data_IF_260611903811
#
_entry.id   IF_260611903811
#
_cell.length_a   1.000
_cell.length_b   1.000
_cell.length_c   1.000
_cell.angle_alpha   90.00
_cell.angle_beta   90.00
_cell.angle_gamma   90.00
#
_symmetry.space_group_name_H-M   'P 1'
#
loop_
_entity.id
_entity.type
_entity.pdbx_description
1 polymer ?
#
# COMPACT_ATOMS: atom_id res chain seq x y z
N UNK A 1 71.82 38.32 55.28
CA UNK A 1 72.78 37.62 56.17
C UNK A 1 72.27 36.19 55.66
N UNK A 2 73.39 35.71 55.00
CA UNK A 2 74.46 34.80 54.85
C UNK A 2 73.46 33.31 54.94
N UNK A 3 73.82 32.26 54.34
CA UNK A 3 74.87 31.77 53.58
C UNK A 3 74.86 30.49 52.95
N UNK A 4 75.07 29.79 52.08
CA UNK A 4 76.05 28.76 51.67
C UNK A 4 76.38 27.59 52.23
N UNK A 5 75.92 26.88 51.75
CA UNK A 5 76.81 25.69 51.18
C UNK A 5 76.27 24.23 50.67
N UNK A 6 76.45 24.04 49.13
CA UNK A 6 77.31 23.35 48.62
C UNK A 6 77.11 22.02 49.13
N UNK A 7 77.47 20.53 48.75
CA UNK A 7 77.81 19.90 47.67
C UNK A 7 77.45 18.46 47.56
N UNK A 8 77.90 17.93 46.04
CA UNK A 8 77.97 16.99 45.55
C UNK A 8 77.83 15.19 45.53
N UNK A 9 77.09 14.70 44.79
CA UNK A 9 77.67 13.56 44.22
C UNK A 9 77.27 12.23 43.90
N UNK A 10 76.75 11.52 43.25
CA UNK A 10 76.39 10.09 43.68
C UNK A 10 75.38 9.61 42.26
N UNK A 11 75.72 9.57 41.45
CA UNK A 11 75.09 8.81 40.13
C UNK A 11 75.75 7.40 40.15
N UNK A 12 75.17 6.45 39.40
CA UNK A 12 74.33 5.87 38.78
C UNK A 12 73.68 4.50 38.99
N UNK A 13 72.18 4.04 38.82
CA UNK A 13 72.29 2.94 38.84
C UNK A 13 70.71 2.64 37.75
N UNK A 14 71.17 2.01 36.67
CA UNK A 14 70.06 1.60 35.74
C UNK A 14 69.27 0.37 36.03
N UNK A 15 67.95 1.30 36.05
CA UNK A 15 66.43 -0.16 35.82
C UNK A 15 65.66 0.52 34.83
N UNK A 16 65.82 -0.42 33.95
CA UNK A 16 64.79 -0.50 32.84
C UNK A 16 63.28 -0.14 33.65
N UNK A 17 62.44 0.55 33.50
CA UNK A 17 60.95 0.62 33.53
C UNK A 17 60.63 0.21 32.20
N UNK A 18 59.91 -0.60 31.96
CA UNK A 18 58.57 -0.84 31.10
C UNK A 18 57.71 0.21 30.71
N UNK A 19 57.68 1.00 30.02
CA UNK A 19 56.23 1.80 29.90
C UNK A 19 55.25 0.95 28.76
N UNK A 20 54.41 0.68 29.74
CA UNK A 20 53.30 0.53 28.63
C UNK A 20 52.52 1.20 28.31
N UNK A 21 52.59 1.28 26.93
CA UNK A 21 51.72 2.29 26.74
C UNK A 21 50.74 1.63 26.24
N UNK A 22 49.49 2.18 26.94
CA UNK A 22 47.52 1.90 26.94
C UNK A 22 47.64 2.59 25.48
N UNK A 23 47.33 1.84 24.57
CA UNK A 23 46.94 2.43 22.90
C UNK A 23 45.43 2.36 23.22
N UNK A 24 44.85 3.44 23.41
CA UNK A 24 43.28 3.35 23.26
C UNK A 24 43.01 3.71 22.25
N UNK A 25 42.84 2.67 20.89
CA UNK A 25 42.06 2.25 19.87
C UNK A 25 40.72 3.19 20.40
N UNK A 26 40.38 4.37 20.16
CA UNK A 26 39.38 4.81 19.81
C UNK A 26 38.70 4.39 18.53
N UNK A 27 38.05 3.31 17.83
CA UNK A 27 37.21 2.95 17.18
C UNK A 27 36.77 4.40 16.95
N UNK A 28 36.91 4.97 16.25
CA UNK A 28 35.86 6.21 15.36
C UNK A 28 35.11 5.46 14.33
N UNK A 29 33.86 4.56 14.69
CA UNK A 29 33.37 3.71 13.44
C UNK A 29 33.01 4.87 12.61
N UNK A 30 33.60 5.18 11.58
CA UNK A 30 32.59 5.72 10.43
C UNK A 30 31.44 5.36 9.74
N UNK A 31 30.28 6.23 10.56
CA UNK A 31 28.89 6.08 10.07
C UNK A 31 29.24 6.34 8.47
N UNK A 32 28.81 5.21 7.92
CA UNK A 32 28.48 5.62 6.56
C UNK A 32 27.75 6.52 6.26
N UNK A 33 27.34 7.87 5.86
CA UNK A 33 26.49 8.58 5.75
C UNK A 33 25.24 7.70 4.67
N UNK A 34 25.70 6.97 3.96
CA UNK A 34 24.48 6.45 3.10
C UNK A 34 24.56 4.68 3.40
N UNK A 35 24.26 4.30 4.63
CA UNK A 35 23.96 3.09 4.76
C UNK A 35 22.36 3.52 5.32
N UNK A 36 21.23 3.03 4.43
CA UNK A 36 19.99 3.14 5.08
C UNK A 36 20.16 2.75 5.80
N UNK A 37 19.36 3.36 7.25
CA UNK A 37 18.84 2.38 8.43
C UNK A 37 18.43 0.92 8.48
N UNK A 38 18.74 0.50 8.80
CA UNK A 38 17.85 -1.02 8.59
C UNK A 38 16.94 -1.11 8.75
N UNK A 39 15.84 -0.75 7.98
CA UNK A 39 14.80 -0.71 8.11
C UNK A 39 14.36 -1.94 9.30
N UNK A 40 13.10 -1.21 10.65
CA UNK A 40 13.30 -1.89 11.48
C UNK A 40 11.97 -3.70 11.15
N UNK A 41 12.79 -4.40 11.52
CA UNK A 41 11.93 -5.88 11.58
C UNK A 41 10.26 -5.72 11.31
N UNK A 42 10.00 -6.11 10.58
CA UNK A 42 8.53 -6.62 10.48
C UNK A 42 7.87 -7.63 11.74
N UNK A 43 6.60 -7.11 12.29
CA UNK A 43 6.09 -8.12 13.21
C UNK A 43 6.61 -9.98 12.50
N UNK A 44 6.13 -10.18 11.42
CA UNK A 44 6.62 -11.18 10.12
C UNK A 44 7.66 -11.39 10.76
N UNK A 45 8.90 -10.75 10.60
CA UNK A 45 10.10 -10.71 10.54
C UNK A 45 10.89 -11.64 11.92
N UNK A 46 9.74 -10.03 12.93
CA UNK A 46 10.50 -10.64 14.02
C UNK A 46 9.99 -12.26 14.85
N UNK A 47 8.90 -12.40 14.44
CA UNK A 47 8.14 -13.99 14.63
C UNK A 47 9.11 -14.65 14.00
N UNK A 48 9.17 -14.84 12.79
CA UNK A 48 10.07 -15.59 12.32
C UNK A 48 11.46 -15.89 12.82
N UNK A 49 11.79 -14.57 13.00
CA UNK A 49 13.21 -14.97 13.87
C UNK A 49 13.06 -15.64 14.76
N UNK A 50 12.06 -15.58 15.88
CA UNK A 50 11.80 -15.91 17.11
C UNK A 50 11.45 -17.67 17.62
N UNK A 51 11.25 -17.99 16.12
CA UNK A 51 11.15 -19.40 15.39
C UNK A 51 12.63 -20.06 15.52
N UNK A 52 13.60 -19.47 14.91
CA UNK A 52 14.30 -19.79 14.72
C UNK A 52 15.22 -19.42 16.00
N UNK A 53 15.52 -18.42 16.62
CA UNK A 53 15.81 -18.50 17.78
C UNK A 53 15.23 -19.49 18.69
N UNK A 54 13.95 -20.56 18.92
CA UNK A 54 14.05 -21.12 19.87
C UNK A 54 13.75 -22.41 18.99
N UNK A 55 15.19 -22.71 17.90
CA UNK A 55 14.86 -23.54 17.23
C UNK A 55 13.83 -24.64 17.01
N UNK A 56 12.67 -23.63 16.41
CA UNK A 56 11.89 -24.50 15.83
C UNK A 56 11.95 -24.29 14.39
N UNK A 57 12.65 -23.79 13.76
CA UNK A 57 12.94 -23.98 12.27
C UNK A 57 13.11 -25.00 11.82
N UNK A 58 14.09 -26.22 12.91
CA UNK A 58 13.99 -27.47 12.47
C UNK A 58 13.03 -28.25 12.57
N UNK A 59 11.84 -28.13 13.72
CA UNK A 59 10.54 -28.92 13.12
C UNK A 59 10.08 -28.61 11.64
N UNK A 60 9.08 -29.55 11.55
CA UNK A 60 8.49 -29.95 10.22
C UNK A 60 7.29 -28.61 10.06
N UNK A 61 6.93 -28.18 10.84
CA UNK A 61 5.69 -26.99 10.82
C UNK A 61 6.81 -25.83 11.04
N UNK A 62 7.50 -25.41 11.57
CA UNK A 62 8.58 -24.37 12.09
C UNK A 62 9.35 -24.06 10.05
N UNK A 63 9.52 -25.07 9.55
CA UNK A 63 10.16 -24.99 8.12
C UNK A 63 9.09 -24.69 7.23
N UNK A 64 8.07 -25.11 7.12
CA UNK A 64 6.96 -24.99 6.66
C UNK A 64 6.28 -23.55 6.27
N UNK A 65 6.34 -23.55 7.58
CA UNK A 65 5.76 -21.36 7.84
C UNK A 65 6.88 -20.56 7.28
N UNK A 66 7.91 -20.87 7.75
CA UNK A 66 9.12 -19.67 7.20
C UNK A 66 9.16 -20.20 5.27
N UNK A 67 8.87 -21.60 4.67
CA UNK A 67 8.86 -21.71 3.27
C UNK A 67 7.41 -20.91 2.86
N UNK A 68 6.22 -21.54 3.21
CA UNK A 68 5.25 -21.04 2.65
C UNK A 68 5.15 -19.41 2.64
N UNK A 69 5.75 -18.68 3.92
CA UNK A 69 6.03 -16.93 3.24
C UNK A 69 6.54 -16.82 1.57
N UNK A 70 7.55 -17.40 2.18
CA UNK A 70 8.55 -17.36 0.15
C UNK A 70 7.89 -17.93 -0.84
N UNK A 71 7.44 -19.23 -0.44
CA UNK A 71 5.97 -19.85 -1.75
C UNK A 71 5.38 -18.83 -2.50
N UNK A 72 3.81 -17.98 -1.03
CA UNK A 72 3.31 -17.32 -1.40
C UNK A 72 3.96 -15.90 -1.99
N UNK A 73 5.12 -15.50 -2.17
CA UNK A 73 5.54 -14.34 -2.29
C UNK A 73 5.78 -14.54 -3.82
N UNK A 74 6.66 -15.77 -4.31
CA UNK A 74 6.91 -16.07 -5.47
C UNK A 74 5.87 -16.66 -6.11
N UNK A 75 4.44 -16.84 -6.06
CA UNK A 75 3.55 -17.27 -6.72
C UNK A 75 2.49 -16.58 -6.74
N UNK A 76 2.29 -14.99 -6.56
CA UNK A 76 0.92 -14.70 -6.12
C UNK A 76 0.08 -14.82 -6.90
N UNK A 77 -1.41 -14.72 -6.13
CA UNK A 77 -2.39 -15.29 -6.89
C UNK A 77 -2.63 -13.62 -7.75
N UNK A 78 -3.68 -13.39 -8.65
CA UNK A 78 -4.30 -12.14 -9.22
C UNK A 78 -5.49 -11.91 -8.12
N UNK A 79 -5.38 -10.50 -7.91
CA UNK A 79 -6.85 -9.70 -6.87
C UNK A 79 -7.35 -9.13 -8.28
N UNK A 80 -8.55 -8.91 -8.33
CA UNK A 80 -8.99 -8.51 -9.23
C UNK A 80 -10.05 -6.94 -8.48
N UNK A 81 -9.07 -5.73 -8.20
CA UNK A 81 -10.08 -4.43 -7.09
C UNK A 81 -11.07 -4.26 -7.89
N UNK A 82 -12.10 -3.90 -6.99
CA UNK A 82 -11.91 -4.47 -5.53
C UNK A 82 -12.15 -6.27 -5.48
N UNK A 83 -11.85 -6.56 -4.40
CA UNK A 83 -11.80 -7.78 -4.05
C UNK A 83 -12.32 -8.18 -2.58
N UNK A 84 -12.95 -9.04 -2.76
CA UNK A 84 -13.52 -9.94 -1.02
C UNK A 84 -12.90 -11.44 -0.98
N UNK A 85 -12.61 -11.73 0.17
CA UNK A 85 -12.02 -13.27 -0.19
C UNK A 85 -12.59 -13.82 1.27
N UNK A 86 -13.36 -14.43 1.92
CA UNK A 86 -13.38 -15.42 2.86
C UNK A 86 -12.41 -16.89 2.42
N UNK A 87 -11.35 -16.80 3.76
CA UNK A 87 -10.48 -17.94 3.93
C UNK A 87 -10.48 -18.98 5.02
N UNK A 88 -9.78 -20.05 5.44
CA UNK A 88 -9.95 -20.73 6.26
C UNK A 88 -8.33 -21.27 6.81
N UNK A 89 -7.73 -21.68 7.60
CA UNK A 89 -6.33 -21.10 7.98
C UNK A 89 -6.87 -22.34 9.33
N UNK A 90 -5.52 -23.36 9.54
CA UNK A 90 -5.73 -24.37 10.29
C UNK A 90 -4.66 -24.63 11.04
N UNK A 91 -4.52 -25.02 12.10
CA UNK A 91 -3.37 -25.43 13.82
C UNK A 91 -2.70 -26.56 12.93
N UNK A 92 -2.79 -27.10 11.98
CA UNK A 92 -2.28 -28.52 11.77
C UNK A 92 -1.39 -28.19 10.00
N UNK A 93 -1.46 -26.18 9.92
CA UNK A 93 -0.66 -26.41 8.55
C UNK A 93 -0.21 -24.94 8.98
N UNK A 94 0.99 -24.68 7.88
CA UNK A 94 1.49 -23.45 7.91
C UNK A 94 1.34 -22.81 6.79
N UNK A 95 0.66 -22.04 6.73
CA UNK A 95 0.33 -21.58 5.09
C UNK A 95 0.14 -19.67 5.22
N UNK A 96 0.78 -19.41 3.89
CA UNK A 96 1.01 -18.11 3.77
C UNK A 96 0.24 -17.89 2.56
N UNK A 97 -0.73 -16.91 2.36
CA UNK A 97 -1.29 -16.03 0.90
C UNK A 97 -0.65 -15.36 0.67
N UNK A 98 -0.58 -14.86 -0.69
CA UNK A 98 -0.39 -13.45 -1.01
C UNK A 98 -0.90 -13.02 -2.59
N UNK A 99 -1.34 -12.05 -2.77
CA UNK A 99 -2.62 -11.51 -4.09
C UNK A 99 -1.62 -10.74 -4.75
N UNK A 100 -1.32 -10.50 -6.09
CA UNK A 100 -0.84 -9.16 -6.87
C UNK A 100 -1.86 -7.92 -6.75
N UNK A 101 -1.64 -7.20 -6.60
CA UNK A 101 -2.77 -6.13 -6.82
C UNK A 101 -1.90 -5.04 -7.92
N UNK A 102 -2.08 -4.61 -8.86
CA UNK A 102 -1.68 -2.85 -9.96
C UNK A 102 -2.55 -2.26 -9.47
N UNK A 103 -1.73 -0.73 -8.96
CA UNK A 103 -2.16 0.40 -8.58
C UNK A 103 -1.28 0.99 -9.90
N UNK A 104 -2.25 2.56 -9.69
CA UNK A 104 -1.81 3.87 -10.43
C UNK A 104 -0.95 4.82 -9.61
N UNK A 105 -0.25 5.46 -9.91
CA UNK A 105 0.29 6.78 -8.92
C UNK A 105 -1.14 7.49 -8.60
N UNK A 106 -1.50 8.06 -7.80
CA UNK A 106 -2.35 8.56 -7.13
C UNK A 106 -3.41 7.93 -6.59
N UNK A 107 -3.47 6.36 -6.11
CA UNK A 107 -4.27 5.52 -5.89
C UNK A 107 -3.60 5.19 -4.63
N UNK A 108 -4.71 4.72 -4.05
CA UNK A 108 -4.64 4.01 -2.44
C UNK A 108 -5.00 3.07 -2.42
N UNK A 109 -4.11 2.10 -1.71
CA UNK A 109 -4.63 0.42 -1.48
C UNK A 109 -5.37 0.87 -0.09
N UNK A 110 -6.44 0.12 -0.26
CA UNK A 110 -7.01 0.09 1.13
C UNK A 110 -6.96 -1.33 1.41
N UNK A 111 -6.54 -2.39 2.12
CA UNK A 111 -6.74 -3.84 2.70
C UNK A 111 -7.15 -3.73 3.61
N UNK A 112 -8.38 -4.42 4.29
CA UNK A 112 -9.00 -4.41 5.80
C UNK A 112 -8.97 -5.97 5.39
N UNK A 113 -9.20 -6.45 7.15
CA UNK A 113 -9.47 -8.36 7.31
C UNK A 113 -9.60 -8.05 8.72
N UNK A 114 -10.72 -9.04 8.44
CA UNK A 114 -11.47 -9.59 9.42
C UNK A 114 -10.89 -10.89 9.86
N UNK A 115 -10.50 -11.31 11.15
CA UNK A 115 -10.99 -12.55 11.35
C UNK A 115 -11.42 -12.94 12.85
N UNK A 116 -12.23 -14.23 12.21
CA UNK A 116 -12.77 -15.22 13.70
C UNK A 116 -12.23 -16.06 14.43
N UNK A 117 -12.10 -16.07 15.36
CA UNK A 117 -11.06 -17.05 16.00
C UNK A 117 -10.46 -16.69 17.03
N UNK A 118 -10.64 -17.89 18.13
CA UNK A 118 -9.34 -17.64 19.07
C UNK A 118 -8.04 -16.67 18.42
N UNK A 119 -7.65 -15.80 19.51
CA UNK A 119 -6.57 -15.02 19.43
C UNK A 119 -5.95 -15.38 18.53
N UNK A 120 -5.41 -14.72 17.22
CA UNK A 120 -4.23 -15.65 16.37
C UNK A 120 -3.27 -14.21 16.04
N UNK A 121 -2.30 -14.49 16.06
CA UNK A 121 -1.26 -13.11 15.14
C UNK A 121 -1.50 -13.57 13.75
N UNK A 122 -2.10 -11.97 13.27
CA UNK A 122 -2.20 -12.21 11.43
C UNK A 122 -1.06 -11.43 11.36
N UNK A 123 -0.13 -11.52 10.15
CA UNK A 123 0.68 -10.59 9.84
C UNK A 123 -0.34 -10.41 8.25
N UNK A 124 0.12 -9.29 7.98
CA UNK A 124 -0.51 -8.80 6.71
C UNK A 124 0.97 -7.50 5.92
N UNK A 125 1.23 -7.82 5.44
CA UNK A 125 2.81 -6.96 4.62
C UNK A 125 2.44 -6.61 3.03
N UNK A 126 2.57 -5.44 2.64
CA UNK A 126 2.76 -5.05 1.58
C UNK A 126 3.99 -4.97 0.66
N UNK A 127 4.24 -5.33 -0.49
CA UNK A 127 5.78 -5.58 -0.95
C UNK A 127 5.25 -4.72 -2.58
N UNK A 128 6.25 -3.96 -3.37
CA UNK A 128 6.32 -3.80 -4.26
C UNK A 128 6.91 -4.46 -5.19
N UNK A 129 6.66 -4.67 -6.27
CA UNK A 129 7.22 -5.57 -7.06
C UNK A 129 8.38 -4.31 -8.11
N UNK A 130 10.14 -4.47 -8.03
CA UNK A 130 10.55 -3.69 -8.36
C UNK A 130 10.28 -3.85 -10.26
N UNK A 131 11.10 -2.83 -11.03
CA UNK A 131 10.91 -2.84 -11.88
C UNK A 131 12.10 -3.62 -12.71
N UNK A 132 13.43 -3.92 -11.82
CA UNK A 132 14.73 -4.89 -12.08
C UNK A 132 14.35 -5.97 -12.47
N UNK A 133 14.96 -6.12 -13.65
CA UNK A 133 14.92 -7.87 -14.28
C UNK A 133 14.52 -8.74 -13.58
N UNK A 134 15.13 -8.92 -12.12
CA UNK A 134 14.89 -10.05 -11.04
C UNK A 134 13.48 -9.65 -10.04
N UNK A 135 12.62 -8.42 -10.61
CA UNK A 135 11.66 -8.05 -10.00
C UNK A 135 11.94 -8.23 -8.61
N UNK A 136 12.79 -7.76 -7.80
CA UNK A 136 12.92 -7.43 -6.44
C UNK A 136 11.64 -7.04 -5.79
N UNK A 137 11.48 -7.58 -4.40
CA UNK A 137 10.17 -7.59 -3.37
C UNK A 137 10.89 -6.19 -2.60
N UNK A 138 10.44 -5.44 -3.07
CA UNK A 138 10.43 -4.20 -1.87
C UNK A 138 9.64 -3.96 -0.74
N UNK A 139 9.80 -4.51 0.45
CA UNK A 139 8.85 -4.38 1.46
C UNK A 139 8.10 -2.60 1.62
N UNK A 140 7.08 -2.12 1.84
CA UNK A 140 6.39 -0.84 1.74
C UNK A 140 5.52 -0.84 3.18
N UNK A 141 4.93 -1.65 3.76
CA UNK A 141 3.72 -1.41 4.26
C UNK A 141 3.49 -3.00 5.48
N UNK A 142 3.16 -3.22 6.44
CA UNK A 142 2.58 -3.65 7.45
C UNK A 142 1.62 -3.44 8.33
N UNK A 143 0.75 -4.89 8.26
CA UNK A 143 -0.05 -4.25 9.50
C UNK A 143 0.14 -5.98 10.29
N UNK A 144 -0.04 -5.76 11.66
CA UNK A 144 -0.05 -7.01 12.49
C UNK A 144 -1.32 -7.07 13.74
N UNK A 145 -1.92 -7.33 14.15
CA UNK A 145 -3.27 -7.78 15.25
C UNK A 145 -2.57 -8.28 16.30
N UNK A 146 -2.28 -7.60 17.32
CA UNK A 146 -2.75 -8.31 18.61
C UNK A 146 -4.45 -7.91 19.39
N UNK A 147 -4.57 -9.03 18.66
CA UNK A 147 -6.67 -8.89 19.65
C UNK A 147 -6.65 -8.43 20.69
N UNK A 148 -7.21 -7.61 20.95
CA UNK A 148 -7.84 -7.62 22.61
C UNK A 148 -8.10 -8.63 22.65
N UNK A 149 -8.43 -9.23 24.09
CA UNK A 149 -8.94 -10.19 24.79
C UNK A 149 -10.57 -10.12 24.59
N UNK A 150 -10.88 -9.06 24.32
CA UNK A 150 -12.26 -9.38 24.50
C UNK A 150 -12.91 -9.11 23.52
N UNK A 151 -12.67 -8.75 22.02
CA UNK A 151 -13.50 -8.72 20.79
C UNK A 151 -13.00 -9.45 20.22
N UNK A 152 -14.65 -9.98 19.49
CA UNK A 152 -15.25 -11.06 18.95
C UNK A 152 -14.74 -11.30 17.56
N UNK A 153 -13.77 -10.22 17.15
CA UNK A 153 -13.46 -10.60 15.89
C UNK A 153 -11.90 -9.52 15.79
N UNK A 154 -10.85 -10.21 14.94
CA UNK A 154 -10.07 -8.93 14.57
C UNK A 154 -10.30 -7.93 13.88
N UNK A 155 -9.47 -7.23 13.86
CA UNK A 155 -9.62 -6.06 12.57
C UNK A 155 -8.03 -5.55 12.11
N UNK A 156 -7.79 -5.19 11.16
CA UNK A 156 -6.73 -5.15 10.83
C UNK A 156 -7.22 -4.47 9.19
N UNK A 157 -6.16 -3.00 9.23
CA UNK A 157 -5.71 -2.16 8.38
C UNK A 157 -4.66 -1.67 7.78
N UNK A 158 -4.55 -2.22 5.99
CA UNK A 158 -2.94 -1.77 5.77
C UNK A 158 -3.40 -0.37 4.55
N UNK A 159 -3.13 0.40 4.98
CA UNK A 159 -3.16 1.36 3.83
C UNK A 159 -1.80 1.65 2.96
N UNK A 160 -1.82 2.11 1.54
CA UNK A 160 -0.79 2.31 0.94
C UNK A 160 -0.80 3.07 -0.11
N UNK A 161 -0.38 4.44 -0.74
CA UNK A 161 -0.49 5.81 -1.47
C UNK A 161 0.85 4.91 -2.31
N UNK A 162 -0.12 4.70 -4.03
CA UNK A 162 1.51 4.02 -4.93
C UNK A 162 1.25 5.30 -5.41
N UNK A 163 3.18 5.92 -5.77
CA UNK A 163 3.38 7.44 -6.07
C UNK A 163 3.90 6.97 -7.57
N UNK A 164 3.71 5.98 -8.24
CA UNK A 164 3.44 5.56 -9.41
C UNK A 164 2.90 4.43 -9.77
N UNK A 165 2.90 3.71 -11.67
CA UNK A 165 2.08 3.03 -11.35
C UNK A 165 2.92 1.96 -11.37
N UNK A 166 2.78 0.43 -10.76
CA UNK A 166 3.17 -0.66 -10.48
C UNK A 166 2.66 -1.91 -10.05
N UNK A 167 2.82 -2.71 -10.00
CA UNK A 167 2.27 -4.00 -8.83
C UNK A 167 2.96 -4.72 -8.14
N UNK A 168 1.77 -4.52 -6.55
CA UNK A 168 2.56 -4.81 -5.05
C UNK A 168 1.97 -6.67 -5.02
N UNK A 169 2.54 -6.73 -4.05
CA UNK A 169 1.63 -8.05 -3.58
C UNK A 169 1.55 -7.93 -1.74
N UNK A 170 0.15 -8.35 -1.62
CA UNK A 170 -0.30 -8.16 -0.38
C UNK A 170 -0.04 -9.53 0.92
N UNK A 171 0.57 -9.97 1.43
CA UNK A 171 0.78 -11.49 1.77
C UNK A 171 -0.18 -11.07 3.22
N UNK A 172 -0.90 -12.89 3.71
CA UNK A 172 -1.15 -12.84 4.67
C UNK A 172 -0.39 -14.34 5.24
N UNK A 173 -0.18 -14.04 6.35
CA UNK A 173 0.23 -15.20 7.05
C UNK A 173 -0.10 -15.32 8.42
N UNK A 174 -0.64 -16.57 8.99
CA UNK A 174 -1.23 -16.75 10.66
C UNK A 174 -0.48 -17.04 11.47
N UNK A 175 0.28 -16.87 12.91
CA UNK A 175 1.34 -17.40 13.03
C UNK A 175 0.70 -18.88 13.44
N UNK A 176 1.78 -19.99 13.83
CA UNK A 176 1.65 -21.29 14.21
C UNK A 176 0.49 -21.69 15.02
N UNK A 177 -0.24 -22.81 15.03
CA UNK A 177 -1.23 -23.88 15.77
C UNK A 177 -2.30 -22.72 15.84
N UNK A 178 -2.51 -21.96 14.73
CA UNK A 178 -3.97 -21.22 15.21
C UNK A 178 -4.78 -21.67 13.76
N UNK A 179 -6.24 -21.43 14.37
CA UNK A 179 -7.01 -21.76 13.36
C UNK A 179 -8.27 -21.22 13.22
N UNK A 180 -8.86 -20.63 11.85
CA UNK A 180 -9.94 -19.50 11.73
C UNK A 180 -10.28 -19.54 10.83
N UNK A 181 -11.25 -18.76 10.71
CA UNK A 181 -11.69 -17.70 9.30
C UNK A 181 -11.20 -16.49 9.29
N UNK A 182 -11.05 -15.50 7.95
CA UNK A 182 -10.90 -14.40 7.59
C UNK A 182 -11.52 -14.13 6.70
N UNK A 183 -11.84 -12.41 6.37
CA UNK A 183 -12.05 -12.39 5.25
C UNK A 183 -11.72 -10.86 5.14
N UNK A 184 -11.19 -11.19 3.98
CA UNK A 184 -9.79 -9.97 2.98
C UNK A 184 -10.20 -9.36 2.17
N UNK A 185 -10.54 -7.76 2.31
CA UNK A 185 -11.20 -7.34 1.52
C UNK A 185 -10.07 -5.96 1.04
N UNK A 186 -9.84 -5.80 -0.26
CA UNK A 186 -9.14 -5.31 -0.94
C UNK A 186 -9.58 -4.39 -2.23
N UNK A 187 -9.10 -3.05 -1.86
CA UNK A 187 -9.64 -2.01 -2.36
C UNK A 187 -8.95 -0.89 -2.95
N UNK A 188 -8.67 -0.27 -4.38
CA UNK A 188 -8.31 0.84 -4.52
C UNK A 188 -9.11 2.23 -4.38
N UNK A 189 -8.44 3.21 -3.87
CA UNK A 189 -9.51 4.72 -3.87
C UNK A 189 -8.41 5.36 -4.14
N UNK A 190 -9.07 7.10 -4.61
CA UNK A 190 -8.42 8.00 -4.91
C UNK A 190 -7.14 8.47 -3.67
N UNK A 191 -6.26 9.03 -3.80
CA UNK A 191 -5.82 9.41 -2.65
C UNK A 191 -5.91 11.02 -2.49
N UNK A 192 -6.82 11.42 -3.47
CA UNK A 192 -7.57 12.73 -2.97
C UNK A 192 -8.84 13.23 -2.84
N UNK A 193 -9.35 13.96 -2.58
CA UNK A 193 -10.59 13.61 -2.28
C UNK A 193 -11.58 14.60 -3.44
N UNK A 194 -12.41 14.53 -3.98
CA UNK A 194 -12.61 15.12 -5.45
C UNK A 194 -13.23 16.86 -4.68
N UNK A 195 -13.13 17.40 -6.05
CA UNK A 195 -12.99 18.96 -5.10
C UNK A 195 -13.73 19.74 -5.35
N UNK A 196 -14.97 19.36 -5.93
CA UNK A 196 -16.29 20.17 -6.48
C UNK A 196 -17.19 18.80 -5.34
N UNK A 197 -17.80 19.83 -4.53
CA UNK A 197 -19.03 19.45 -3.62
C UNK A 197 -20.15 18.27 -4.13
N UNK A 198 -20.96 17.10 -3.87
CA UNK A 198 -22.10 16.87 -4.63
C UNK A 198 -21.59 16.02 -6.20
N UNK A 199 -20.66 15.93 -6.42
CA UNK A 199 -20.21 15.69 -7.76
C UNK A 199 -18.88 14.56 -7.74
N UNK A 200 -18.89 14.20 -9.25
CA UNK A 200 -18.19 12.99 -9.11
C UNK A 200 -17.83 12.84 -10.81
N UNK A 201 -17.45 11.44 -11.01
CA UNK A 201 -16.35 11.14 -12.22
C UNK A 201 -17.45 11.92 -13.39
N UNK A 202 -18.43 11.85 -13.27
CA UNK A 202 -19.03 12.43 -14.38
C UNK A 202 -19.20 14.22 -14.81
N UNK A 203 -18.66 14.94 -13.92
CA UNK A 203 -18.84 15.87 -14.01
C UNK A 203 -17.18 16.45 -14.83
N UNK A 204 -16.58 15.42 -14.53
CA UNK A 204 -15.03 15.77 -15.67
C UNK A 204 -15.04 15.38 -17.34
N UNK A 205 -15.23 16.44 -17.89
CA UNK A 205 -15.82 16.23 -19.04
C UNK A 205 -14.25 16.72 -19.71
N UNK A 206 -13.43 17.25 -19.59
CA UNK A 206 -11.95 17.50 -20.59
C UNK A 206 -10.87 17.00 -19.30
N UNK A 207 -10.07 16.57 -20.32
CA UNK A 207 -8.85 15.55 -19.04
C UNK A 207 -7.51 16.14 -19.69
N UNK A 208 -6.29 15.82 -18.63
CA UNK A 208 -5.37 16.79 -18.64
C UNK A 208 -4.53 15.70 -20.35
N UNK A 209 -3.63 17.01 -21.05
CA UNK A 209 -3.07 16.58 -21.87
C UNK A 209 -3.83 17.09 -23.20
N UNK A 210 -4.86 17.25 -23.10
CA UNK A 210 -5.82 16.96 -24.25
C UNK A 210 -5.53 19.01 -24.84
N UNK A 211 -5.43 19.19 -26.23
CA UNK A 211 -4.77 20.35 -26.91
C UNK A 211 -5.64 21.64 -26.50
N UNK A 212 -5.41 22.32 -26.59
CA UNK A 212 -5.60 24.07 -25.95
C UNK A 212 -4.76 25.12 -27.26
N UNK A 213 -5.71 26.01 -27.25
CA UNK A 213 -4.81 27.24 -28.13
C UNK A 213 -5.01 26.65 -29.86
N UNK A 214 -5.79 25.77 -30.28
CA UNK A 214 -5.40 24.75 -31.45
C UNK A 214 -3.55 24.44 -31.54
N UNK A 215 -3.23 24.00 -30.31
CA UNK A 215 -2.39 22.86 -30.45
C UNK A 215 -0.84 23.74 -29.95
N UNK A 216 -0.95 24.68 -29.05
CA UNK A 216 -0.18 25.67 -28.66
C UNK A 216 -0.24 25.58 -27.03
N UNK A 217 -0.62 25.13 -26.51
CA UNK A 217 -0.88 24.70 -25.09
C UNK A 217 -1.26 23.50 -24.70
N UNK A 218 -0.93 22.45 -23.75
CA UNK A 218 -1.36 21.05 -23.49
C UNK A 218 -2.45 21.60 -22.26
N UNK A 219 -3.48 21.07 -22.39
CA UNK A 219 -3.93 20.97 -20.71
C UNK A 219 -3.70 20.46 -19.45
N UNK A 220 -2.93 21.24 -18.60
CA UNK A 220 -2.53 20.57 -17.39
C UNK A 220 -3.34 20.40 -16.10
N UNK A 221 -4.45 19.82 -16.42
CA UNK A 221 -5.44 19.37 -15.22
C UNK A 221 -6.25 19.11 -15.74
N UNK A 222 -7.62 18.45 -15.12
CA UNK A 222 -8.86 18.18 -15.46
C UNK A 222 -9.88 19.23 -15.81
N UNK A 223 -11.62 19.66 -16.50
CA UNK A 223 -11.77 20.60 -16.03
C UNK A 223 -13.31 19.90 -15.67
N UNK A 224 -13.80 19.99 -14.39
CA UNK A 224 -14.93 19.42 -13.70
C UNK A 224 -15.98 20.33 -13.94
N UNK A 225 -16.79 20.05 -14.19
CA UNK A 225 -18.53 20.68 -14.82
C UNK A 225 -19.09 21.27 -13.41
N UNK A 226 -19.66 22.22 -13.06
CA UNK A 226 -20.75 22.43 -11.85
C UNK A 226 -21.36 23.30 -12.27
N UNK A 227 -22.41 23.65 -11.63
CA UNK A 227 -23.31 24.94 -11.47
C UNK A 227 -22.15 26.25 -10.89
N UNK A 228 -22.16 27.41 -11.25
CA UNK A 228 -21.70 28.68 -10.80
C UNK A 228 -22.02 28.42 -8.81
N UNK A 229 -21.07 29.23 -8.25
CA UNK A 229 -21.51 29.13 -6.82
C UNK A 229 -21.42 27.61 -5.80
N UNK A 230 -21.07 26.52 -6.95
CA UNK A 230 -21.17 24.81 -6.23
C UNK A 230 -19.51 25.27 -5.28
N UNK A 231 -19.81 24.28 -4.37
CA UNK A 231 -18.83 24.69 -3.42
C UNK A 231 -17.43 23.78 -4.05
N UNK A 232 -16.10 24.52 -3.77
CA UNK A 232 -14.75 23.97 -4.45
C UNK A 232 -14.03 23.63 -3.37
N UNK A 233 -14.20 22.84 -2.40
CA UNK A 233 -13.51 21.90 -1.64
C UNK A 233 -11.91 21.27 -1.82
N UNK A 234 -10.87 21.53 -0.41
CA UNK A 234 -9.73 20.57 -0.46
C UNK A 234 -9.54 19.35 -0.37
N UNK A 235 -8.81 19.19 -1.68
CA UNK A 235 -9.13 17.92 -2.13
C UNK A 235 -7.97 17.11 -0.95
N UNK A 236 -7.14 17.58 -0.03
CA UNK A 236 -6.41 17.08 0.78
C UNK A 236 -6.16 18.25 2.01
N UNK A 237 -6.16 17.97 2.92
CA UNK A 237 -4.68 18.87 4.15
C UNK A 237 -3.51 19.61 3.44
N UNK A 238 -3.78 20.89 4.15
CA UNK A 238 -2.31 21.73 3.76
C UNK A 238 -2.59 23.34 3.69
N UNK A 239 -1.53 23.83 3.42
CA UNK A 239 -1.66 25.06 3.46
C UNK A 239 -2.10 26.23 2.34
N UNK A 240 -2.68 27.13 2.39
CA UNK A 240 -2.93 27.97 0.94
C UNK A 240 -1.85 28.52 0.67
N UNK A 241 -1.54 28.44 -0.59
CA UNK A 241 -0.01 29.28 -0.84
C UNK A 241 -0.14 30.49 -1.33
N UNK A 242 -1.52 30.83 -2.45
CA UNK A 242 -1.26 32.26 -3.34
C UNK A 242 -3.21 31.45 -3.62
N UNK A 243 -3.69 33.11 -3.71
CA UNK A 243 -5.06 33.27 -3.84
C UNK A 243 -5.20 34.50 -4.92
N UNK A 244 -3.85 34.96 -5.77
CA UNK A 244 -4.28 36.09 -6.29
C UNK A 244 -4.37 35.63 -7.87
N UNK A 245 -5.19 36.97 -8.30
CA UNK A 245 -5.89 36.06 -9.45
C UNK A 245 -5.15 35.98 -10.71
N UNK A 246 -5.16 35.64 -11.76
CA UNK A 246 -4.39 35.50 -12.83
C UNK A 246 -5.15 35.56 -14.29
N UNK A 247 -4.03 36.07 -15.22
CA UNK A 247 -5.23 36.13 -16.44
C UNK A 247 -5.52 34.97 -16.64
N UNK A 248 -5.24 33.86 -16.99
CA UNK A 248 -5.49 32.52 -17.26
C UNK A 248 -6.30 31.29 -16.32
N UNK A 249 -5.94 31.82 -15.34
CA UNK A 249 -6.51 31.25 -14.24
C UNK A 249 -8.23 31.76 -13.60
N UNK A 250 -8.34 33.21 -13.91
CA UNK A 250 -9.18 34.08 -13.10
C UNK A 250 -8.74 33.88 -11.84
N UNK A 251 -9.49 33.87 -10.68
CA UNK A 251 -9.35 33.77 -9.15
C UNK A 251 -9.02 31.96 -8.87
N UNK A 252 -8.23 32.13 -8.27
CA UNK A 252 -7.33 30.72 -7.99
C UNK A 252 -7.01 30.47 -6.52
N UNK A 253 -7.22 29.63 -6.09
CA UNK A 253 -6.56 28.80 -4.86
C UNK A 253 -5.41 27.99 -5.65
N UNK A 254 -4.09 28.39 -4.62
CA UNK A 254 -2.54 26.93 -4.89
C UNK A 254 -2.83 26.57 -3.21
N UNK A 255 -3.10 25.14 -3.08
CA UNK A 255 -2.92 24.33 -1.84
C UNK A 255 -1.69 23.59 -2.18
N UNK A 256 -0.60 23.96 -0.94
CA UNK A 256 0.64 23.26 -0.45
C UNK A 256 -0.01 21.79 -0.15
N UNK A 257 0.55 20.97 -0.55
CA UNK A 257 0.37 19.11 0.03
C UNK A 257 1.68 18.76 0.36
N UNK A 258 2.52 18.89 1.55
CA UNK A 258 3.98 18.79 1.60
C UNK A 258 3.99 17.46 1.67
N UNK A 259 3.37 16.55 2.68
CA UNK A 259 3.29 15.51 2.60
C UNK A 259 3.81 14.53 1.40
N UNK A 260 3.05 15.03 0.24
CA UNK A 260 2.63 14.44 -1.33
C UNK A 260 4.04 15.15 -1.87
N UNK A 261 4.34 16.40 -1.53
CA UNK A 261 5.39 17.55 -2.21
C UNK A 261 5.02 17.85 -3.65
N UNK A 262 3.71 18.48 -3.50
CA UNK A 262 3.15 18.68 -4.76
C UNK A 262 1.92 20.30 -3.86
N UNK A 263 1.90 20.52 -5.73
CA UNK A 263 0.50 21.73 -4.90
C UNK A 263 -0.68 21.50 -5.76
N UNK A 264 -1.43 22.02 -5.52
CA UNK A 264 -2.96 21.45 -6.19
C UNK A 264 -3.29 23.16 -6.51
N UNK A 265 -3.86 22.69 -7.29
CA UNK A 265 -4.67 24.06 -8.46
C UNK A 265 -5.48 24.23 -8.82
N UNK A 266 -6.68 25.15 -8.08
CA UNK A 266 -7.87 25.18 -8.56
C UNK A 266 -8.45 26.78 -9.27
N UNK A 267 -8.67 26.86 -10.17
CA UNK A 267 -8.81 27.80 -11.04
C UNK A 267 -10.49 27.95 -11.51
N UNK A 268 -10.37 29.15 -12.08
CA UNK A 268 -12.14 29.63 -12.93
C UNK A 268 -12.81 29.90 -11.75
N UNK A 269 -12.11 30.26 -10.67
CA UNK A 269 -13.30 30.55 -9.46
C UNK A 269 -14.13 31.38 -9.77
N UNK A 270 -15.79 31.14 -8.85
CA UNK A 270 -16.41 32.74 -8.79
C UNK A 270 -15.84 33.65 -7.84
N UNK A 271 -15.55 33.11 -6.40
CA UNK A 271 -14.34 33.84 -5.64
C UNK A 271 -13.61 32.55 -4.85
N UNK A 272 -13.08 32.77 -4.05
CA UNK A 272 -12.33 32.32 -2.99
C UNK A 272 -12.68 32.50 -1.73
N UNK A 273 -12.87 31.65 -0.67
CA UNK A 273 -13.22 32.28 0.65
C UNK A 273 -11.82 32.14 1.43
N UNK A 274 -11.09 31.56 1.27
CA UNK A 274 -9.46 30.97 1.98
C UNK A 274 -8.34 32.52 1.67
N UNK A 275 -7.24 32.39 2.39
CA UNK A 275 -6.79 33.56 2.33
C UNK A 275 -5.09 32.98 2.65
N UNK A 276 -3.83 33.05 1.67
CA UNK A 276 -2.59 32.95 1.71
C UNK A 276 -2.27 32.69 3.42
N UNK A 277 -1.52 31.07 3.57
CA UNK A 277 -0.89 31.09 4.52
C UNK A 277 -2.24 30.17 5.67
N UNK A 278 -3.37 30.35 5.08
CA UNK A 278 -4.29 29.36 5.79
C UNK A 278 -3.37 28.28 5.45
N UNK A 279 -4.42 27.31 6.78
CA UNK A 279 -4.20 26.24 6.81
C UNK A 279 -5.57 25.54 6.75
N UNK A 280 -5.94 24.59 5.60
CA UNK A 280 -7.12 23.69 5.50
C UNK A 280 -7.06 22.68 5.76
N UNK A 281 -8.10 21.52 5.90
CA UNK A 281 -7.62 20.55 6.14
C UNK A 281 -9.09 19.74 4.66
N UNK A 282 -8.86 18.46 4.49
CA UNK A 282 -9.71 17.96 3.41
C UNK A 282 -11.17 17.99 3.75
N UNK A 283 -11.87 18.45 2.57
CA UNK A 283 -13.31 18.54 2.73
C UNK A 283 -13.88 20.44 3.21
N UNK A 284 -12.66 20.88 3.56
CA UNK A 284 -13.11 22.41 4.08
C UNK A 284 -13.36 23.36 2.51
N UNK A 285 -13.95 24.09 2.82
CA UNK A 285 -14.54 25.10 1.31
C UNK A 285 -13.05 26.16 1.24
N UNK A 286 -12.63 26.15 -0.26
CA UNK A 286 -11.72 26.86 -0.41
C UNK A 286 -12.18 28.26 -1.32
N UNK A 287 -13.64 27.64 -1.96
CA UNK A 287 -14.33 28.71 -2.97
C UNK A 287 -15.58 28.27 -3.73
N UNK A 288 -15.82 29.18 -4.86
CA UNK A 288 -16.78 28.46 -5.56
C UNK A 288 -16.42 28.16 -7.06
N UNK A 289 -17.04 27.15 -7.86
CA UNK A 289 -17.04 27.52 -9.32
C UNK A 289 -17.66 28.44 -10.12
N UNK A 290 -17.12 29.00 -11.15
CA UNK A 290 -17.00 29.93 -12.05
C UNK A 290 -16.68 29.78 -12.99
N UNK A 291 -16.24 30.83 -13.75
CA UNK A 291 -15.87 30.58 -15.04
C UNK A 291 -15.14 31.91 -15.02
N UNK A 292 -13.87 32.62 -14.53
CA UNK A 292 -13.23 33.45 -14.32
C UNK A 292 -11.87 33.52 -15.07
N UNK A 293 -11.14 34.19 -15.41
CA UNK A 293 -10.11 34.33 -16.05
C UNK A 293 -9.86 33.60 -17.74
N UNK A 294 -9.97 33.53 -18.11
CA UNK A 294 -9.69 32.50 -20.14
C UNK A 294 -11.06 31.30 -20.31
N UNK A 295 -11.82 31.31 -19.48
CA UNK A 295 -13.01 30.37 -18.88
C UNK A 295 -14.68 31.30 -19.09
N UNK A 296 -14.21 32.93 -19.37
CA UNK A 296 -15.60 33.52 -19.41
C UNK A 296 -16.61 33.11 -20.29
N UNK A 297 -15.98 32.69 -21.23
CA UNK A 297 -17.10 32.12 -22.31
C UNK A 297 -16.91 30.68 -22.49
N UNK A 298 -17.44 30.02 -21.46
CA UNK A 298 -17.18 28.06 -21.07
C UNK A 298 -18.55 28.79 -20.40
N UNK A 299 -18.93 27.22 -20.04
CA UNK A 299 -19.62 26.98 -19.02
C UNK A 299 -18.68 26.67 -17.83
N UNK A 300 -19.46 27.39 -16.57
CA UNK A 300 -19.06 27.07 -15.20
C UNK A 300 -18.20 25.78 -14.98
N UNK A 301 -16.94 25.82 -14.98
CA UNK A 301 -16.55 24.28 -14.64
C UNK A 301 -15.04 25.17 -13.46
N UNK A 302 -14.55 24.16 -12.59
CA UNK A 302 -13.43 24.23 -12.00
C UNK A 302 -12.19 23.62 -13.03
N UNK A 303 -11.04 23.71 -12.93
CA UNK A 303 -9.89 23.40 -13.62
C UNK A 303 -8.86 23.40 -12.66
N UNK A 304 -8.98 22.14 -12.46
CA UNK A 304 -7.98 21.44 -11.31
C UNK A 304 -7.11 20.80 -11.75
N UNK A 305 -5.87 21.30 -11.03
CA UNK A 305 -4.66 20.54 -11.71
C UNK A 305 -3.84 20.64 -10.22
N UNK A 306 -2.93 19.42 -10.75
CA UNK A 306 -1.73 18.96 -9.64
C UNK A 306 -0.45 19.41 -10.23
N UNK A 307 0.62 19.85 -9.33
CA UNK A 307 1.80 20.30 -9.86
C UNK A 307 3.26 19.61 -8.96
N UNK A 308 3.95 18.48 -9.12
CA UNK A 308 4.78 17.88 -8.42
C UNK A 308 5.85 18.30 -8.60
N UNK A 309 6.24 18.32 -7.07
CA UNK A 309 7.87 19.16 -6.95
C UNK A 309 8.60 18.22 -8.16
N UNK A 310 9.44 19.10 -8.81
CA UNK A 310 10.83 18.16 -9.87
C UNK A 310 10.28 17.74 -10.75
N UNK A 311 8.55 17.54 -10.94
CA UNK A 311 8.10 16.60 -12.63
C UNK A 311 7.66 17.70 -13.14
N UNK A 312 7.07 18.86 -12.47
CA UNK A 312 5.71 19.61 -12.80
C UNK A 312 4.55 19.31 -13.08
N UNK A 313 3.30 19.62 -14.03
CA UNK A 313 2.42 19.46 -13.92
C UNK A 313 2.44 17.34 -14.27
N UNK A 314 1.02 16.98 -13.29
CA UNK A 314 1.03 15.50 -14.02
C UNK A 314 -0.77 15.48 -13.73
N UNK A 315 -1.49 14.22 -14.06
CA UNK A 315 -2.66 14.11 -14.62
C UNK A 315 -3.08 13.56 -13.39
N UNK A 316 -4.22 14.99 -13.10
CA UNK A 316 -4.96 14.67 -11.22
C UNK A 316 -6.19 13.48 -11.61
N UNK A 317 -6.45 12.64 -12.51
CA UNK A 317 -7.58 11.81 -12.86
C UNK A 317 -7.49 10.83 -12.10
N UNK A 318 -5.95 10.06 -11.90
CA UNK A 318 -5.65 8.81 -10.98
C UNK A 318 -6.13 9.18 -9.64
N UNK A 319 -5.98 10.41 -9.10
CA UNK A 319 -5.73 10.73 -7.82
C UNK A 319 -7.14 11.20 -7.08
N UNK A 320 -7.88 11.44 -8.02
CA UNK A 320 -9.63 12.22 -7.47
C UNK A 320 -10.35 10.88 -8.16
N UNK A 321 -10.57 10.49 -8.83
CA UNK A 321 -11.40 9.73 -9.89
C UNK A 321 -11.80 8.46 -9.17
N UNK A 322 -13.38 8.65 -8.62
CA UNK A 322 -14.08 8.02 -7.36
C UNK A 322 -13.96 6.45 -8.19
N UNK A 323 -13.75 5.46 -7.62
CA UNK A 323 -13.46 4.28 -8.12
C UNK A 323 -14.33 3.72 -7.38
N UNK A 324 -15.55 3.31 -8.25
CA UNK A 324 -16.98 2.67 -7.54
C UNK A 324 -16.66 1.36 -7.65
N UNK A 325 -17.19 0.85 -6.18
CA UNK A 325 -17.81 -0.67 -6.32
C UNK A 325 -17.60 -1.08 -5.49
N UNK A 326 -18.29 -1.51 -4.14
CA UNK A 326 -18.09 -3.00 -3.13
C UNK A 326 -17.67 -4.00 -3.83
N UNK A 327 -16.85 -4.14 -3.08
CA UNK A 327 -16.11 -6.15 -3.44
C UNK A 327 -17.37 -6.95 -3.51
N UNK A 328 -17.19 -7.68 -4.93
CA UNK A 328 -18.10 -8.74 -4.76
C UNK A 328 -18.88 -9.38 -3.68
N UNK A 329 -19.78 -9.76 -3.28
CA UNK A 329 -20.41 -10.88 -2.29
C UNK A 329 -19.93 -12.29 -2.63
N UNK A 330 -19.32 -12.69 -1.39
CA UNK A 330 -19.15 -14.32 -1.52
C UNK A 330 -20.19 -15.06 -1.73
N UNK A 331 -20.73 -16.06 -2.76
CA UNK A 331 -21.73 -16.52 -2.81
C UNK A 331 -21.24 -18.25 -3.14
N UNK A 332 -19.91 -18.57 -2.85
CA UNK A 332 -19.83 -19.68 -2.72
C UNK A 332 -19.86 -20.34 -1.66
N UNK A 333 -20.28 -21.39 -1.59
CA UNK A 333 -20.29 -21.96 0.03
C UNK A 333 -19.34 -22.23 0.75
N UNK A 334 -19.13 -21.44 1.82
CA UNK A 334 -18.42 -21.05 2.61
C UNK A 334 -17.57 -22.66 4.01
N UNK A 335 -19.22 -22.99 3.98
CA UNK A 335 -18.67 -23.99 4.54
C UNK A 335 -18.03 -25.50 4.18
N UNK A 336 -17.38 -25.56 2.65
CA UNK A 336 -16.66 -26.50 2.53
C UNK A 336 -15.31 -26.04 2.78
N UNK A 337 -14.87 -24.62 2.85
CA UNK A 337 -13.45 -24.13 3.52
C UNK A 337 -12.94 -25.13 4.73
N UNK A 338 -11.22 -25.18 4.19
CA UNK A 338 -10.61 -26.21 4.68
C UNK A 338 -11.08 -27.88 4.48
N UNK A 339 -11.75 -27.90 3.40
CA UNK A 339 -12.37 -29.09 3.06
C UNK A 339 -11.60 -30.01 1.99
N UNK A 340 -11.31 -31.13 2.05
CA UNK A 340 -11.18 -31.69 0.53
C UNK A 340 -12.43 -32.11 0.00
N UNK A 341 -12.48 -31.44 -1.76
CA UNK A 341 -13.98 -31.38 -2.37
C UNK A 341 -13.34 -32.16 -3.55
N UNK A 342 -14.27 -32.89 -4.10
CA UNK A 342 -13.75 -33.58 -5.50
C UNK A 342 -14.44 -33.12 -6.64
N UNK A 343 -13.58 -32.45 -7.92
CA UNK A 343 -14.71 -31.70 -8.96
C UNK A 343 -15.94 -32.56 -9.96
N UNK A 344 -16.79 -32.12 -9.76
CA UNK A 344 -17.33 -33.08 -10.87
C UNK A 344 -17.89 -32.92 -12.32
N UNK A 345 -17.70 -31.50 -12.89
CA UNK A 345 -17.27 -31.53 -14.37
C UNK A 345 -16.20 -32.20 -15.14
N UNK A 346 -16.57 -32.71 -16.34
CA UNK A 346 -15.52 -32.83 -16.94
C UNK A 346 -14.49 -32.42 -17.05
N UNK A 347 -14.47 -31.36 -17.26
CA UNK A 347 -12.83 -30.41 -17.12
C UNK A 347 -13.35 -29.07 -16.42
N UNK A 348 -12.93 -28.66 -15.24
CA UNK A 348 -12.65 -27.31 -15.43
C UNK A 348 -11.73 -26.54 -15.25
N UNK A 349 -11.20 -25.26 -15.32
CA UNK A 349 -10.52 -24.50 -15.98
C UNK A 349 -10.02 -23.86 -14.77
N UNK A 350 -8.29 -24.09 -13.73
CA UNK A 350 -8.03 -23.49 -12.70
C UNK A 350 -7.26 -22.14 -13.56
N UNK A 351 -7.79 -21.20 -12.28
CA UNK A 351 -7.05 -20.12 -13.05
C UNK A 351 -6.19 -18.71 -12.28
N UNK A 352 -5.44 -17.88 -12.48
CA UNK A 352 -4.69 -16.99 -11.53
C UNK A 352 -5.97 -15.96 -10.82
N UNK A 353 -7.18 -15.65 -11.43
CA UNK A 353 -7.62 -15.07 -10.68
C UNK A 353 -8.85 -15.41 -10.48
N UNK A 354 -9.96 -14.85 -9.65
CA UNK A 354 -11.31 -16.09 -9.71
C UNK A 354 -12.35 -14.79 -10.93
N UNK A 355 -12.16 -15.33 -12.24
CA UNK A 355 -12.80 -14.28 -13.57
C UNK A 355 -12.37 -15.26 -14.41
N UNK A 356 -13.62 -15.79 -15.26
CA UNK A 356 -13.22 -16.59 -16.51
C UNK A 356 -12.55 -16.16 -17.69
N UNK A 357 -12.45 -14.53 -17.61
CA UNK A 357 -11.12 -14.53 -18.38
C UNK A 357 -10.10 -13.72 -17.92
N UNK A 358 -9.75 -14.35 -17.03
CA UNK A 358 -8.28 -14.54 -16.24
C UNK A 358 -7.56 -15.60 -17.13
N UNK A 359 -6.36 -15.49 -17.08
CA UNK A 359 -5.36 -16.41 -17.66
C UNK A 359 -5.65 -17.96 -17.16
N UNK A 360 -5.71 -19.00 -18.06
CA UNK A 360 -5.98 -20.31 -17.43
C UNK A 360 -4.45 -20.60 -16.70
N UNK A 361 -4.93 -21.45 -15.97
CA UNK A 361 -2.99 -22.16 -15.19
C UNK A 361 -3.55 -23.62 -15.62
N UNK A 362 -4.35 -24.06 -15.78
CA UNK A 362 -4.46 -25.74 -16.10
C UNK A 362 -5.94 -26.20 -16.69
N UNK A 363 -5.79 -27.64 -16.95
CA UNK A 363 -7.27 -27.71 -17.14
C UNK A 363 -7.42 -29.05 -15.46
N UNK A 364 -8.58 -29.02 -15.35
CA UNK A 364 -8.53 -29.69 -14.04
C UNK A 364 -9.96 -31.06 -14.34
N UNK A 365 -9.59 -32.12 -14.35
CA UNK A 365 -10.01 -33.31 -14.98
C UNK A 365 -11.68 -33.54 -13.71
N UNK A 366 -12.73 -34.28 -13.96
CA UNK A 366 -13.18 -34.56 -13.46
C UNK A 366 -13.09 -35.60 -12.47
N UNK A 367 -12.71 -35.87 -10.79
CA UNK A 367 -12.56 -36.25 -9.68
C UNK A 367 -11.31 -35.87 -9.13
N UNK A 368 -11.16 -34.96 -9.71
CA UNK A 368 -9.41 -34.22 -8.88
C UNK A 368 -10.28 -34.13 -7.79
N UNK A 369 -9.52 -34.31 -6.69
CA UNK A 369 -9.35 -33.98 -5.24
C UNK A 369 -8.44 -32.58 -4.57
N UNK A 370 -9.15 -31.66 -4.39
CA UNK A 370 -8.54 -30.44 -3.78
C UNK A 370 -8.97 -29.71 -2.73
N UNK A 371 -8.30 -29.30 -2.09
CA UNK A 371 -8.58 -28.55 -0.87
C UNK A 371 -8.94 -27.15 -0.81
N UNK A 372 -10.33 -26.85 -0.48
CA UNK A 372 -10.61 -25.72 -0.45
C UNK A 372 -10.10 -24.41 0.51
N UNK A 373 -9.86 -23.88 -0.21
CA UNK A 373 -8.95 -23.00 0.53
C UNK A 373 -9.31 -21.34 1.00
N UNK A 374 -10.38 -20.88 0.01
CA UNK A 374 -10.60 -19.64 -0.07
C UNK A 374 -11.94 -19.67 -0.66
N UNK A 375 -13.05 -18.65 -0.55
CA UNK A 375 -14.11 -18.32 -1.66
C UNK A 375 -13.83 -16.50 -1.89
N UNK A 376 -14.24 -16.19 -3.25
CA UNK A 376 -13.89 -15.18 -3.65
C UNK A 376 -15.44 -15.26 -4.79
N UNK A 377 -16.49 -14.66 -4.36
CA UNK A 377 -17.87 -14.66 -5.80
C UNK A 377 -17.90 -15.85 -5.66
N UNK A 378 -18.45 -16.10 -7.01
CA UNK A 378 -19.14 -17.83 -7.30
C UNK A 378 -17.70 -18.52 -7.43
N UNK A 379 -16.10 -18.17 -7.07
CA UNK A 379 -15.22 -19.13 -6.84
C UNK A 379 -14.25 -19.56 -5.85
N UNK A 380 -13.71 -21.03 -6.12
CA UNK A 380 -13.30 -21.23 -4.73
C UNK A 380 -11.99 -20.83 -5.18
N UNK A 381 -10.68 -20.61 -4.42
CA UNK A 381 -9.72 -20.75 -4.00
C UNK A 381 -8.53 -22.26 -3.88
N UNK A 382 -8.46 -22.64 -4.51
CA UNK A 382 -8.40 -24.30 -4.27
C UNK A 382 -7.09 -24.45 -4.51
N UNK A 383 -6.29 -26.04 -3.75
CA UNK A 383 -4.53 -26.01 -3.75
C UNK A 383 -4.86 -27.73 -3.90
N UNK A 384 -3.71 -27.86 -4.83
CA UNK A 384 -3.59 -29.68 -5.11
C UNK A 384 -2.62 -29.92 -3.79
N UNK A 385 -2.67 -30.90 -4.12
CA UNK A 385 -1.38 -31.91 -3.32
C UNK A 385 -0.13 -31.60 -3.70
N UNK A 386 0.36 -31.67 -4.83
CA UNK A 386 1.91 -30.93 -5.03
C UNK A 386 1.61 -29.58 -4.33
N UNK A 387 0.91 -28.41 -3.71
CA UNK A 387 1.03 -27.22 -3.35
C UNK A 387 0.48 -26.13 -4.40
N UNK A 388 0.27 -26.82 -5.90
CA UNK A 388 -0.31 -25.74 -6.94
C UNK A 388 -1.76 -25.32 -6.37
N UNK A 389 -2.04 -23.77 -6.12
CA UNK A 389 -2.92 -22.94 -6.18
C UNK A 389 -3.29 -21.77 -6.97
N UNK A 390 -4.77 -22.39 -7.54
CA UNK A 390 -5.54 -21.06 -8.36
C UNK A 390 -6.91 -21.18 -7.88
N UNK A 391 -7.55 -20.30 -8.42
CA UNK A 391 -9.33 -20.49 -9.08
C UNK A 391 -10.16 -21.16 -9.42
N UNK A 392 -11.39 -22.20 -8.99
CA UNK A 392 -11.73 -22.98 -9.74
C UNK A 392 -13.55 -21.62 -9.53
N UNK A 393 -14.39 -22.35 -10.46
CA UNK A 393 -15.65 -21.52 -10.37
C UNK A 393 -16.37 -22.98 -9.30
N UNK A 394 -16.95 -22.22 -8.53
CA UNK A 394 -17.90 -23.22 -7.61
C UNK A 394 -18.75 -24.57 -8.14
N UNK A 395 -19.16 -23.96 -9.44
CA UNK A 395 -19.76 -25.00 -10.59
C UNK A 395 -19.13 -26.34 -10.56
N UNK A 396 -17.93 -26.06 -10.57
CA UNK A 396 -16.57 -27.07 -10.46
C UNK A 396 -17.30 -28.65 -9.70
N UNK A 397 -17.58 -28.22 -8.90
CA UNK A 397 -17.72 -28.83 -7.38
C UNK A 397 -19.14 -29.50 -7.32
N UNK A 398 -20.19 -29.18 -7.83
CA UNK A 398 -21.79 -29.16 -8.12
C UNK A 398 -22.20 -28.52 -6.47
N UNK A 399 -23.47 -28.25 -7.21
CA UNK A 399 -24.49 -27.44 -5.48
C UNK A 399 -24.27 -28.70 -4.86
#
# INVERSE_FOLDING_TARGET
MSGLHLARVGAPWRSAGAIVALLLLAACGRTNPFRADPVPPTAHGRYAKALRDAGLDSTALGREWLVASDSALRAPLSALLPSREVGAYSRSEARAVAYRVSLRDGQRLVATLRADGLRALLFMDLFEIGTDSARTLVHRATADTLLPPDSAAAFLSLQFEATRDGDYVVRLQPELLREGRFELVLRAEPSLAFPVEGHGNRAIQSLFGVDRDGGRRSHHGIDIFAPRGTPVIASTDGIVRNTDPTNLGGNVVWLGDERRRQSLYYAHLDSAVVYEGQRVRTGDTLGFVGNTGNARTTKPHLHFGIYRRGTGPIDPLTHVRLLSAEPPVVRADTSRLGRNEVTRLVTATLRHAPSATSPALQQVPRSSVLQIMGANANWYRVQFADGTTGYLSAAAFGN
#
